data_IF_165463303437
#
_entry.id   IF_165463303437
#
_cell.length_a   1.000
_cell.length_b   1.000
_cell.length_c   1.000
_cell.angle_alpha   90.00
_cell.angle_beta   90.00
_cell.angle_gamma   90.00
#
_symmetry.space_group_name_H-M   'P 1'
#
loop_
_entity.id
_entity.type
_entity.pdbx_description
1 polymer ?
#
# COMPACT_ATOMS: atom_id res chain seq x y z
N UNK A 1 -13.94 -3.04 1.66
CA UNK A 1 -12.30 -3.46 1.91
C UNK A 1 -11.92 -3.55 3.27
N UNK A 2 -12.49 -2.74 4.19
CA UNK A 2 -11.62 -3.03 5.39
C UNK A 2 -12.93 -3.67 6.46
N UNK A 3 -13.93 -3.29 6.34
CA UNK A 3 -14.96 -3.80 7.48
C UNK A 3 -15.20 -3.15 8.51
N UNK A 4 -15.84 -3.58 9.56
CA UNK A 4 -16.22 -3.01 10.92
C UNK A 4 -15.38 -3.61 12.43
N UNK A 5 -15.57 -3.87 13.24
CA UNK A 5 -14.48 -4.61 14.26
C UNK A 5 -15.42 -5.80 14.33
N UNK A 6 -16.68 -5.25 14.21
CA UNK A 6 -17.53 -6.99 14.28
C UNK A 6 -17.60 -7.83 13.06
N UNK A 7 -17.26 -6.82 11.93
CA UNK A 7 -17.40 -7.83 10.87
C UNK A 7 -16.33 -7.39 9.93
N UNK A 8 -14.93 -8.39 10.18
CA UNK A 8 -13.78 -7.66 9.54
C UNK A 8 -14.18 -7.84 8.17
N UNK A 9 -12.96 -7.13 6.92
CA UNK A 9 -13.35 -7.15 6.14
C UNK A 9 -12.32 -7.74 5.03
N UNK A 10 -12.31 -7.48 3.67
CA UNK A 10 -11.51 -8.56 3.24
C UNK A 10 -10.24 -8.22 3.16
N UNK A 11 -9.47 -7.18 3.37
CA UNK A 11 -7.91 -7.35 3.64
C UNK A 11 -7.56 -7.87 5.07
N UNK A 12 -8.25 -7.34 6.04
CA UNK A 12 -7.91 -8.23 7.37
C UNK A 12 -7.75 -9.33 7.40
N UNK A 13 -8.80 -10.08 6.48
CA UNK A 13 -9.25 -11.51 6.36
C UNK A 13 -8.47 -12.12 5.46
N UNK A 14 -7.83 -11.58 4.33
CA UNK A 14 -6.69 -11.97 3.58
C UNK A 14 -5.51 -12.19 4.21
N UNK A 15 -4.67 -11.22 5.15
CA UNK A 15 -3.76 -10.75 5.86
C UNK A 15 -3.55 -12.01 6.15
N UNK A 16 -4.25 -12.25 7.24
CA UNK A 16 -4.02 -13.29 8.32
C UNK A 16 -4.94 -14.78 7.35
N UNK A 17 -5.31 -15.08 6.34
CA UNK A 17 -5.05 -16.58 5.81
C UNK A 17 -3.95 -16.47 5.41
N UNK A 18 -3.50 -15.46 4.28
CA UNK A 18 -1.92 -15.58 4.05
C UNK A 18 -1.56 -16.07 4.78
N UNK A 19 -0.84 -15.62 6.20
CA UNK A 19 -0.41 -16.42 7.21
C UNK A 19 -0.24 -17.32 7.73
N UNK A 20 -1.51 -17.55 7.80
CA UNK A 20 -2.56 -19.10 8.30
C UNK A 20 -2.18 -20.33 7.13
N UNK A 21 -1.85 -19.88 6.15
CA UNK A 21 -2.04 -21.00 5.01
C UNK A 21 -0.24 -21.25 5.41
N UNK A 22 0.93 -20.40 5.16
CA UNK A 22 2.28 -20.50 5.42
C UNK A 22 3.09 -21.00 6.29
N UNK A 23 2.11 -20.81 7.37
CA UNK A 23 2.43 -21.57 8.65
C UNK A 23 1.99 -23.35 8.75
N UNK A 24 0.94 -23.49 8.01
CA UNK A 24 0.86 -24.56 8.10
C UNK A 24 1.65 -25.51 6.60
N UNK A 25 1.88 -24.91 5.98
CA UNK A 25 3.07 -25.80 5.13
C UNK A 25 4.45 -26.09 5.61
N UNK A 26 4.75 -26.45 5.72
CA UNK A 26 5.99 -27.22 6.28
C UNK A 26 6.80 -27.13 5.00
N UNK A 27 6.22 -27.46 3.76
CA UNK A 27 7.18 -28.15 2.35
C UNK A 27 7.64 -26.76 1.80
N UNK A 28 7.20 -25.34 1.99
CA UNK A 28 7.60 -24.50 1.46
C UNK A 28 8.26 -23.64 2.59
N UNK A 29 9.07 -22.49 1.98
CA UNK A 29 9.42 -21.73 2.73
C UNK A 29 8.42 -20.09 1.92
N UNK A 30 8.25 -19.23 2.78
CA UNK A 30 7.67 -17.75 2.35
C UNK A 30 8.12 -16.67 3.03
N UNK A 31 7.80 -15.84 1.76
CA UNK A 31 8.63 -14.85 1.79
C UNK A 31 7.24 -13.60 1.60
N UNK A 32 7.22 -12.61 2.72
CA UNK A 32 6.17 -11.72 2.41
C UNK A 32 6.69 -10.32 2.21
N UNK A 33 6.16 -9.73 1.28
CA UNK A 33 6.06 -7.98 0.88
C UNK A 33 5.36 -7.44 0.67
N UNK A 34 5.19 -6.25 1.36
CA UNK A 34 3.70 -5.40 0.92
C UNK A 34 4.22 -3.90 0.37
N UNK A 35 3.38 -3.36 -0.65
CA UNK A 35 3.38 -2.20 -0.97
C UNK A 35 2.14 -1.73 -1.36
N UNK A 36 2.12 -0.03 -1.35
CA UNK A 36 0.57 0.26 -0.95
C UNK A 36 1.04 1.86 -1.89
N UNK A 37 -0.08 1.96 -2.59
CA UNK A 37 0.02 3.33 -3.32
C UNK A 37 -1.48 4.18 -3.34
N UNK A 38 -1.40 4.99 -3.83
CA UNK A 38 -2.91 6.10 -3.70
C UNK A 38 -2.73 6.57 -5.84
N UNK A 39 -3.67 6.14 -5.81
CA UNK A 39 -4.12 6.96 -7.61
C UNK A 39 -4.92 7.80 -7.41
N UNK A 40 -4.28 9.36 -7.85
CA UNK A 40 -5.65 10.72 -7.32
C UNK A 40 -5.15 11.46 -8.88
N UNK A 41 -6.13 11.73 -9.55
CA UNK A 41 -6.27 12.57 -10.43
C UNK A 41 -5.23 12.13 -12.23
N UNK A 42 -4.73 10.98 -11.97
CA UNK A 42 -3.76 10.17 -12.58
C UNK A 42 -2.35 10.39 -12.05
N UNK A 43 -2.16 11.13 -10.91
CA UNK A 43 -0.96 11.12 -10.22
C UNK A 43 -1.24 9.74 -9.40
N UNK A 44 0.17 8.58 -9.22
CA UNK A 44 0.42 8.27 -8.20
C UNK A 44 0.92 8.01 -7.34
N UNK A 45 1.05 8.15 -6.01
CA UNK A 45 1.97 8.38 -4.92
C UNK A 45 2.14 7.10 -3.86
N UNK A 46 3.18 6.98 -3.06
CA UNK A 46 3.06 5.90 -2.12
C UNK A 46 3.15 5.92 -1.34
N UNK A 47 2.32 5.42 -0.42
CA UNK A 47 1.72 5.60 1.11
C UNK A 47 2.76 4.55 1.75
N UNK A 48 3.96 3.65 1.88
CA UNK A 48 3.83 3.26 2.52
C UNK A 48 5.66 3.66 2.68
N UNK A 49 5.98 4.79 1.40
CA UNK A 49 7.88 5.66 1.56
C UNK A 49 7.82 6.36 3.06
N UNK A 50 9.27 5.70 3.28
CA UNK A 50 10.00 6.44 4.35
C UNK A 50 9.96 8.08 4.37
N UNK A 51 10.66 7.66 2.96
CA UNK A 51 10.84 9.48 2.77
C UNK A 51 9.38 10.55 2.25
N UNK A 52 9.07 11.07 2.94
CA UNK A 52 7.80 12.36 3.08
C UNK A 52 8.62 13.03 1.85
N UNK A 53 9.30 13.19 1.19
CA UNK A 53 9.73 14.21 0.61
C UNK A 53 9.01 14.79 -0.29
N UNK A 54 7.86 14.90 -0.74
CA UNK A 54 6.81 15.43 -1.30
C UNK A 54 5.91 16.63 -0.25
N UNK A 55 7.21 17.01 0.11
CA UNK A 55 6.85 18.57 0.28
C UNK A 55 6.18 19.64 -0.17
N UNK A 56 5.46 20.17 0.22
CA UNK A 56 4.40 21.27 -0.55
C UNK A 56 5.51 22.03 -1.88
N UNK A 57 6.51 21.94 -1.38
CA UNK A 57 7.45 23.18 -2.27
C UNK A 57 8.52 22.40 -2.76
N UNK A 58 8.45 21.25 -3.18
CA UNK A 58 9.28 20.08 -4.04
C UNK A 58 9.15 19.81 -4.98
N UNK A 59 9.68 20.14 -6.53
CA UNK A 59 8.65 19.73 -7.71
C UNK A 59 8.61 18.81 -7.52
N UNK A 60 7.04 18.54 -8.34
CA UNK A 60 6.30 17.09 -8.33
C UNK A 60 7.48 15.60 -9.02
N UNK A 61 8.52 16.25 -10.07
CA UNK A 61 8.99 15.12 -10.67
C UNK A 61 9.99 14.27 -9.86
N UNK A 62 10.36 14.64 -8.41
CA UNK A 62 10.81 13.67 -7.55
C UNK A 62 9.76 12.63 -6.83
N UNK A 63 8.32 12.83 -7.13
CA UNK A 63 7.44 12.03 -6.22
C UNK A 63 6.82 11.11 -7.12
N UNK A 64 6.84 11.57 -8.61
CA UNK A 64 6.20 10.77 -9.09
C UNK A 64 6.83 9.16 -9.33
N UNK A 65 6.01 8.14 -8.58
CA UNK A 65 6.35 6.42 -9.53
C UNK A 65 5.69 6.49 -10.75
N UNK A 66 7.17 6.02 -11.36
CA UNK A 66 7.04 5.55 -12.56
C UNK A 66 6.25 3.83 -13.22
N UNK A 67 5.11 4.44 -13.65
CA UNK A 67 4.59 3.03 -14.15
C UNK A 67 5.01 2.54 -15.72
N UNK A 68 5.76 1.48 -15.36
CA UNK A 68 6.33 0.61 -16.88
C UNK A 68 5.83 -0.64 -16.91
N UNK A 69 5.42 -0.89 -18.49
CA UNK A 69 4.68 -2.16 -18.39
C UNK A 69 5.98 -3.08 -19.42
N UNK A 70 6.35 -4.37 -18.98
CA UNK A 70 7.20 -4.87 -19.35
C UNK A 70 6.70 -5.54 -20.65
N UNK A 71 7.37 -6.69 -21.52
CA UNK A 71 7.07 -7.20 -22.99
C UNK A 71 5.93 -7.84 -22.99
N UNK A 72 5.22 -8.78 -21.86
CA UNK A 72 4.96 -9.52 -21.46
C UNK A 72 3.70 -8.98 -21.11
N UNK A 73 3.62 -7.74 -20.93
CA UNK A 73 1.92 -6.63 -20.18
C UNK A 73 2.20 -6.52 -18.81
N UNK A 74 2.87 -7.39 -18.13
CA UNK A 74 2.81 -7.09 -16.60
C UNK A 74 3.35 -5.56 -16.31
N UNK A 75 2.25 -4.77 -15.76
CA UNK A 75 2.92 -3.80 -14.86
C UNK A 75 3.57 -3.35 -13.88
N UNK A 76 4.67 -2.31 -13.88
CA UNK A 76 5.64 -2.67 -12.83
C UNK A 76 5.52 -1.13 -12.15
N UNK A 77 5.54 -0.59 -11.18
CA UNK A 77 6.03 0.61 -10.77
C UNK A 77 7.55 0.95 -9.86
N UNK A 78 7.95 1.67 -10.88
CA UNK A 78 9.65 2.21 -11.09
C UNK A 78 9.04 3.12 -9.47
N UNK A 79 10.23 2.26 -8.13
CA UNK A 79 10.47 3.12 -7.01
C UNK A 79 9.35 3.35 -6.51
N UNK A 80 8.35 2.12 -6.21
CA UNK A 80 7.68 2.26 -5.07
C UNK A 80 8.28 1.42 -4.20
N UNK A 81 7.88 1.83 -2.97
CA UNK A 81 8.46 1.26 -1.92
C UNK A 81 7.71 -0.32 -1.11
N UNK A 82 8.53 -0.87 -1.20
CA UNK A 82 8.36 -2.80 -1.30
C UNK A 82 8.76 -2.90 0.68
N UNK A 83 7.81 -3.21 1.72
CA UNK A 83 8.13 -3.00 3.00
C UNK A 83 8.39 -4.97 2.89
N UNK A 84 9.61 -5.47 4.26
CA UNK A 84 9.24 -6.98 4.07
C UNK A 84 8.63 -6.68 5.13
N UNK A 85 7.95 -8.35 5.25
CA UNK A 85 6.59 -8.40 6.48
C UNK A 85 6.75 -10.17 6.45
N UNK A 86 7.16 -9.90 8.07
CA UNK A 86 7.81 -11.36 8.92
C UNK A 86 6.38 -11.54 9.60
N UNK A 87 5.39 -11.02 9.63
CA UNK A 87 4.34 -11.17 10.47
C UNK A 87 3.05 -10.73 10.28
N UNK A 88 1.64 -11.76 10.09
CA UNK A 88 0.47 -10.54 10.17
C UNK A 88 -0.01 -9.54 10.72
N UNK A 89 0.83 -9.35 12.00
CA UNK A 89 0.56 -8.05 12.66
C UNK A 89 1.35 -7.01 12.30
N UNK A 90 2.24 -6.77 12.00
CA UNK A 90 3.56 -6.14 10.89
C UNK A 90 2.36 -5.53 9.82
N UNK A 91 2.10 -6.50 9.11
CA UNK A 91 1.59 -6.37 7.57
C UNK A 91 0.39 -5.35 8.09
N UNK A 92 -0.40 -5.85 9.40
CA UNK A 92 -1.86 -4.80 9.23
C UNK A 92 -1.48 -3.58 10.25
N UNK A 93 0.05 -3.50 11.01
CA UNK A 93 0.43 -1.73 10.82
C UNK A 93 0.76 -1.39 9.83
N UNK A 94 1.18 -1.95 8.87
CA UNK A 94 2.03 -0.99 7.54
C UNK A 94 0.64 -0.58 7.01
N UNK A 95 -0.10 -1.65 6.71
CA UNK A 95 -1.59 -1.23 6.33
C UNK A 95 -2.27 -0.21 6.81
N UNK A 96 -2.23 -0.14 8.18
CA UNK A 96 -3.65 0.95 8.54
C UNK A 96 -2.75 2.60 8.61
N UNK A 97 -1.11 1.58 9.01
CA UNK A 97 -0.03 3.03 8.22
C UNK A 97 -0.29 3.98 7.24
N UNK A 98 -0.31 3.48 6.10
CA UNK A 98 -0.65 3.93 4.31
C UNK A 98 -2.06 4.62 4.53
N UNK A 99 -2.89 3.72 5.09
CA UNK A 99 -4.10 4.04 5.39
C UNK A 99 -4.39 5.34 5.68
N UNK A 100 -3.29 5.71 6.90
CA UNK A 100 -3.68 6.83 7.51
C UNK A 100 -2.93 8.06 6.79
N UNK A 101 -1.90 7.83 5.95
CA UNK A 101 -1.23 8.57 5.30
C UNK A 101 -2.26 9.01 3.94
N UNK A 102 -2.97 8.07 3.48
CA UNK A 102 -3.99 8.04 2.00
C UNK A 102 -5.13 9.27 2.83
N UNK A 103 -5.63 9.17 3.68
CA UNK A 103 -6.76 10.17 4.51
C UNK A 103 -5.64 11.25 4.89
N UNK A 104 -4.61 11.74 5.29
CA UNK A 104 -4.31 13.04 5.31
C UNK A 104 -3.38 14.18 4.87
N UNK A 105 -3.28 13.26 3.47
CA UNK A 105 -2.25 13.80 2.56
C UNK A 105 -2.51 14.74 1.81
N UNK A 106 -4.37 14.92 1.48
CA UNK A 106 -4.76 16.45 0.77
C UNK A 106 -5.97 17.13 2.02
N UNK A 107 -6.12 17.04 3.12
CA UNK A 107 -7.26 18.04 3.74
C UNK A 107 -6.19 18.90 4.08
N UNK A 108 -5.97 20.01 3.18
CA UNK A 108 -6.55 21.44 3.36
C UNK A 108 -7.90 21.49 3.47
N UNK A 109 -9.13 21.34 2.72
CA UNK A 109 -10.57 20.93 2.68
C UNK A 109 -10.64 19.97 1.37
N UNK A 110 -11.59 19.21 2.02
CA UNK A 110 -12.45 18.14 0.84
C UNK A 110 -12.39 16.48 1.45
N UNK A 111 -13.27 16.08 1.11
CA UNK A 111 -13.58 14.40 1.38
C UNK A 111 -12.71 13.35 0.26
N UNK A 112 -11.50 13.98 0.15
CA UNK A 112 -11.20 13.07 -1.04
C UNK A 112 -11.00 11.82 -1.25
N UNK A 113 -11.06 10.67 -0.36
CA UNK A 113 -11.07 9.59 -0.32
C UNK A 113 -12.20 8.71 -1.40
N UNK A 114 -13.01 9.33 -1.63
CA UNK A 114 -14.09 9.06 -2.74
C UNK A 114 -13.72 9.37 -4.30
N UNK A 115 -12.66 9.78 -4.20
CA UNK A 115 -11.89 10.34 -6.05
C UNK A 115 -10.58 9.64 -6.11
N UNK A 116 -9.93 8.77 -4.87
CA UNK A 116 -9.34 8.12 -5.34
C UNK A 116 -9.06 6.79 -5.16
N UNK A 117 -8.32 6.24 -5.59
CA UNK A 117 -7.75 4.26 -5.94
C UNK A 117 -7.15 3.78 -4.74
#
# INVERSE_FOLDING_TARGET
MDGTNEQLGIIPRAIEELFRQASMDASSSFTFSMSMLEVYMGHVRDLLSPRQSCRTHEPLTKCNLNIQTDPKGLVEIEGLSEVQISESAKARWWYNKGKRFRSTSWTNVNQASSRSH
#
